data_IF_803097284939
#
_entry.id   IF_803097284939
#
_cell.length_a   1.000
_cell.length_b   1.000
_cell.length_c   1.000
_cell.angle_alpha   90.00
_cell.angle_beta   90.00
_cell.angle_gamma   90.00
#
_symmetry.space_group_name_H-M   'P 1'
#
loop_
_entity.id
_entity.type
_entity.pdbx_description
1 polymer ?
#
# COMPACT_ATOMS: atom_id res chain seq x y z
N UNK A 1 31.67 -24.13 -6.61
CA UNK A 1 32.03 -22.78 -6.70
C UNK A 1 30.90 -22.06 -6.78
N UNK A 2 30.79 -21.87 -5.39
CA UNK A 2 29.89 -20.99 -4.89
C UNK A 2 29.61 -19.21 -5.48
N UNK A 3 29.52 -18.80 -6.94
CA UNK A 3 29.14 -17.46 -6.97
C UNK A 3 28.41 -16.61 -5.63
N UNK A 4 29.30 -15.90 -5.26
CA UNK A 4 28.62 -14.68 -4.48
C UNK A 4 27.73 -13.93 -4.50
N UNK A 5 26.45 -13.91 -4.28
CA UNK A 5 25.28 -13.04 -4.19
C UNK A 5 26.01 -11.35 -4.39
N UNK A 6 26.65 -11.07 -4.42
CA UNK A 6 27.10 -9.24 -4.30
C UNK A 6 25.70 -8.27 -4.88
N UNK A 7 24.62 -7.79 -3.73
CA UNK A 7 23.82 -7.35 -3.29
C UNK A 7 24.55 -5.81 -3.85
N UNK A 8 25.57 -5.06 -3.74
CA UNK A 8 26.13 -4.25 -4.25
C UNK A 8 26.04 -3.80 -5.64
N UNK A 9 25.99 -5.02 -6.47
CA UNK A 9 26.02 -4.61 -8.07
C UNK A 9 24.87 -4.13 -8.73
N UNK A 10 23.81 -4.67 -8.01
CA UNK A 10 22.50 -4.25 -8.37
C UNK A 10 22.00 -2.75 -7.85
N UNK A 11 22.79 -2.43 -6.40
CA UNK A 11 22.15 -1.16 -5.99
C UNK A 11 22.67 -0.08 -7.33
N UNK A 12 23.74 -0.17 -8.02
CA UNK A 12 24.06 0.90 -8.82
C UNK A 12 23.57 0.67 -10.01
N UNK A 13 22.69 -0.58 -10.30
CA UNK A 13 22.16 -0.71 -11.88
C UNK A 13 20.93 -0.51 -11.95
N UNK A 14 20.09 -0.29 -10.83
CA UNK A 14 18.53 0.31 -10.59
C UNK A 14 17.86 -0.86 -11.03
N UNK A 15 17.01 -1.39 -10.68
CA UNK A 15 15.49 -2.32 -11.06
C UNK A 15 14.40 -2.40 -12.42
N UNK A 16 14.56 -3.10 -12.97
CA UNK A 16 13.48 -3.14 -13.88
C UNK A 16 11.99 -3.95 -13.12
N UNK A 17 10.71 -3.00 -13.52
CA UNK A 17 9.67 -3.25 -12.67
C UNK A 17 8.04 -3.46 -13.72
N UNK A 18 7.77 -3.95 -13.55
CA UNK A 18 5.72 -3.81 -14.13
C UNK A 18 5.16 -3.48 -12.45
N UNK A 19 4.22 -2.34 -12.88
CA UNK A 19 3.61 -1.87 -11.81
C UNK A 19 2.40 -1.77 -12.48
N UNK A 20 1.20 -2.33 -11.96
CA UNK A 20 -0.45 -1.87 -12.58
C UNK A 20 -1.01 -1.77 -11.45
N UNK A 21 -2.17 -0.74 -11.81
CA UNK A 21 -2.91 0.18 -10.99
C UNK A 21 -4.29 -0.90 -11.44
N UNK A 22 -4.56 -0.96 -9.65
CA UNK A 22 -5.76 -1.57 -9.44
C UNK A 22 -6.98 -0.26 -9.56
N UNK A 23 -7.77 -0.21 -10.45
CA UNK A 23 -8.96 0.16 -10.79
C UNK A 23 -10.36 -0.27 -10.42
N UNK A 24 -11.15 0.53 -9.80
CA UNK A 24 -11.93 -0.34 -8.87
C UNK A 24 -13.11 0.42 -10.30
N UNK A 25 -13.83 -0.57 -11.42
CA UNK A 25 -14.37 0.02 -12.26
C UNK A 25 -15.87 -0.15 -12.08
N UNK A 26 -16.13 -1.65 -11.03
CA UNK A 26 -18.15 -1.82 -11.25
C UNK A 26 -18.30 -2.03 -9.99
N UNK A 27 -18.45 -1.07 -9.17
CA UNK A 27 -18.64 -0.71 -7.60
C UNK A 27 -17.99 -1.41 -6.75
N UNK A 28 -17.77 -1.41 -5.54
CA UNK A 28 -16.86 -2.00 -4.49
C UNK A 28 -16.63 -3.39 -4.39
N UNK A 29 -17.70 -4.20 -5.08
CA UNK A 29 -17.73 -5.65 -4.89
C UNK A 29 -17.45 -6.30 -6.20
N UNK A 30 -17.01 -5.25 -7.36
CA UNK A 30 -16.48 -6.34 -8.56
C UNK A 30 -14.96 -5.31 -8.74
N UNK A 31 -14.31 -6.05 -7.88
CA UNK A 31 -12.86 -5.36 -7.98
C UNK A 31 -12.42 -6.19 -9.47
N UNK A 32 -12.61 -6.19 -10.76
CA UNK A 32 -12.58 -6.66 -11.89
C UNK A 32 -11.05 -5.48 -12.06
N UNK A 33 -9.37 -6.28 -12.37
CA UNK A 33 -8.42 -5.07 -12.59
C UNK A 33 -8.43 -5.09 -13.95
N UNK A 34 -8.29 -3.50 -14.40
CA UNK A 34 -8.37 -3.47 -15.84
C UNK A 34 -7.31 -1.67 -15.70
N UNK A 35 -6.23 -1.87 -14.82
CA UNK A 35 -5.45 -0.61 -14.80
C UNK A 35 -4.38 -1.14 -16.29
N UNK A 36 -3.73 -0.47 -17.33
CA UNK A 36 -2.75 -0.60 -17.68
C UNK A 36 -1.45 -1.08 -16.95
N UNK A 37 -0.76 -1.94 -17.67
CA UNK A 37 0.77 -1.81 -17.02
C UNK A 37 1.58 -1.22 -17.33
N UNK A 38 2.33 -0.44 -16.17
CA UNK A 38 3.05 0.35 -16.92
C UNK A 38 4.63 -0.05 -16.50
N UNK A 39 5.75 -0.38 -17.21
CA UNK A 39 7.28 -0.77 -17.22
C UNK A 39 8.03 0.31 -16.95
N UNK A 40 8.63 0.42 -16.04
CA UNK A 40 9.53 1.40 -15.59
C UNK A 40 11.25 1.06 -14.54
N UNK A 41 11.67 1.75 -14.07
CA UNK A 41 12.54 1.18 -13.69
C UNK A 41 13.08 1.88 -12.46
N UNK A 42 14.00 1.21 -11.00
CA UNK A 42 13.62 2.12 -9.64
C UNK A 42 14.67 1.55 -9.77
N UNK A 43 15.33 2.54 -8.52
CA UNK A 43 16.98 2.47 -7.47
C UNK A 43 16.39 2.47 -6.57
N UNK A 44 17.09 1.65 -5.64
CA UNK A 44 16.77 1.43 -3.91
C UNK A 44 17.60 2.63 -3.72
N UNK A 45 16.80 3.20 -2.85
CA UNK A 45 17.69 4.66 -1.70
C UNK A 45 18.05 4.44 -0.89
N UNK A 46 17.32 3.62 0.24
CA UNK A 46 17.15 3.65 1.96
C UNK A 46 17.44 2.19 1.55
N UNK A 47 17.90 0.99 2.04
CA UNK A 47 17.49 -0.12 2.34
C UNK A 47 16.84 -0.36 3.89
N UNK A 48 15.69 -0.90 4.22
CA UNK A 48 15.18 -0.98 5.40
C UNK A 48 14.40 0.22 6.16
N UNK A 49 14.14 1.68 5.31
CA UNK A 49 12.86 2.26 6.05
C UNK A 49 11.91 2.18 7.05
N UNK A 50 11.71 0.98 6.92
CA UNK A 50 10.84 0.67 7.69
C UNK A 50 10.02 -0.77 8.12
N UNK A 51 9.80 -1.04 8.80
CA UNK A 51 9.42 -2.78 9.05
C UNK A 51 8.24 -3.02 9.83
N UNK A 52 7.07 -3.29 9.16
CA UNK A 52 5.70 -3.53 9.75
C UNK A 52 5.84 -5.23 9.86
N UNK A 53 4.74 -6.09 10.93
CA UNK A 53 4.68 -7.41 11.41
C UNK A 53 4.79 -8.26 10.12
N UNK A 54 4.26 -7.65 8.91
CA UNK A 54 3.84 -8.52 7.76
C UNK A 54 4.89 -8.28 6.72
N UNK A 55 5.21 -6.76 6.72
CA UNK A 55 6.07 -6.12 5.44
C UNK A 55 7.37 -5.66 5.86
N UNK A 56 8.70 -5.67 4.96
CA UNK A 56 9.91 -4.64 4.80
C UNK A 56 9.34 -3.59 3.70
N UNK A 57 9.35 -2.83 4.40
CA UNK A 57 9.25 -1.36 3.54
C UNK A 57 10.33 -0.42 3.39
N UNK A 58 10.74 -0.28 2.19
CA UNK A 58 12.13 0.11 1.58
C UNK A 58 11.64 1.57 0.40
N UNK A 59 12.23 2.57 0.78
CA UNK A 59 12.70 4.17 0.12
C UNK A 59 12.83 3.44 -1.34
N UNK A 60 12.56 4.09 -2.31
CA UNK A 60 12.72 3.73 -3.73
C UNK A 60 12.79 5.04 -4.59
N UNK A 61 13.41 4.97 -5.27
CA UNK A 61 13.34 6.04 -6.56
C UNK A 61 12.90 5.72 -8.20
N UNK A 62 12.14 6.45 -8.16
CA UNK A 62 11.50 6.09 -9.53
C UNK A 62 12.71 6.89 -10.96
N UNK A 63 13.29 6.38 -11.66
CA UNK A 63 14.13 6.13 -13.00
C UNK A 63 13.37 6.71 -14.33
N UNK A 64 12.41 6.19 -14.39
CA UNK A 64 11.45 6.35 -15.70
C UNK A 64 10.16 5.36 -15.45
N UNK A 65 9.60 5.86 -16.57
CA UNK A 65 8.35 4.90 -16.72
C UNK A 65 7.00 4.70 -16.04
N UNK A 66 6.98 5.14 -15.35
CA UNK A 66 6.02 5.17 -14.21
C UNK A 66 4.74 6.05 -14.21
N UNK A 67 5.07 7.55 -14.93
CA UNK A 67 4.24 8.58 -15.32
C UNK A 67 2.77 7.90 -15.97
N UNK A 68 1.86 8.66 -16.25
CA UNK A 68 1.72 9.64 -15.03
C UNK A 68 1.40 9.41 -13.67
N UNK A 69 1.63 8.46 -13.39
CA UNK A 69 1.36 7.67 -11.87
C UNK A 69 2.61 8.73 -10.84
N UNK A 70 3.95 8.07 -10.90
CA UNK A 70 4.89 8.78 -10.51
C UNK A 70 5.58 9.63 -11.51
N UNK A 71 6.28 10.50 -11.47
CA UNK A 71 7.14 11.27 -12.02
C UNK A 71 8.80 10.71 -11.80
N UNK A 72 9.54 10.76 -13.04
CA UNK A 72 10.83 10.67 -12.94
C UNK A 72 11.91 11.75 -11.86
N UNK A 73 12.41 11.09 -10.81
CA UNK A 73 12.93 11.30 -9.65
C UNK A 73 12.24 11.12 -8.55
N UNK A 74 10.79 10.68 -8.78
CA UNK A 74 9.79 10.82 -7.30
C UNK A 74 10.43 9.80 -6.08
N UNK A 75 10.33 10.35 -5.13
CA UNK A 75 10.32 8.82 -3.73
C UNK A 75 9.08 8.22 -3.89
N UNK A 76 9.37 6.78 -3.16
CA UNK A 76 7.98 6.28 -3.45
C UNK A 76 8.86 4.90 -2.22
N UNK A 77 7.13 4.32 -1.52
CA UNK A 77 7.90 3.37 -0.48
C UNK A 77 7.64 1.79 -1.16
N UNK A 78 8.22 0.55 -1.32
CA UNK A 78 7.90 -0.87 -1.90
C UNK A 78 7.79 -1.27 -0.07
N UNK A 79 6.69 -2.01 -0.54
CA UNK A 79 6.25 -3.14 0.69
C UNK A 79 6.72 -4.28 0.48
N UNK A 80 7.60 -5.37 0.86
CA UNK A 80 7.72 -7.21 0.02
C UNK A 80 7.20 -7.32 1.32
N UNK A 81 6.62 -8.27 1.23
CA UNK A 81 6.39 -9.74 2.17
C UNK A 81 7.39 -10.25 3.53
N UNK A 82 7.35 -10.25 4.32
CA UNK A 82 8.63 -11.28 4.92
C UNK A 82 8.42 -12.21 5.36
N UNK A 83 7.03 -12.95 5.24
CA UNK A 83 6.72 -14.35 5.48
C UNK A 83 5.82 -14.79 5.16
N UNK A 84 6.72 -15.71 4.01
CA UNK A 84 5.88 -16.65 2.82
C UNK A 84 6.65 -17.64 3.42
N UNK A 85 5.69 -18.51 4.48
CA UNK A 85 6.63 -19.61 4.94
C UNK A 85 7.23 -20.79 3.89
N UNK A 86 8.13 -21.31 3.61
CA UNK A 86 8.39 -22.16 2.49
C UNK A 86 9.00 -23.27 2.93
N UNK A 87 7.75 -23.42 3.53
CA UNK A 87 7.64 -24.93 3.96
C UNK A 87 7.99 -26.20 2.70
N UNK A 88 7.77 -27.33 2.70
CA UNK A 88 8.10 -28.45 1.94
C UNK A 88 6.63 -27.89 0.57
N UNK A 89 6.35 -26.77 0.59
CA UNK A 89 5.34 -26.23 -0.84
C UNK A 89 6.67 -25.74 -1.99
N UNK A 90 6.26 -26.17 -3.11
CA UNK A 90 6.89 -25.93 -4.51
C UNK A 90 6.98 -24.35 -4.86
N UNK A 91 8.20 -23.91 -5.19
CA UNK A 91 8.50 -22.59 -5.41
C UNK A 91 7.63 -21.63 -5.99
N UNK A 92 6.77 -22.60 -7.07
CA UNK A 92 5.62 -22.06 -8.03
C UNK A 92 4.51 -21.57 -6.97
N UNK A 93 4.53 -22.81 -5.95
CA UNK A 93 3.18 -22.20 -5.00
C UNK A 93 3.45 -20.71 -4.27
N UNK A 94 4.84 -20.81 -3.83
CA UNK A 94 5.20 -19.38 -3.62
C UNK A 94 5.18 -17.76 -4.29
N UNK A 95 4.92 -18.44 -4.99
CA UNK A 95 5.01 -17.18 -6.00
C UNK A 95 3.93 -16.48 -6.03
N UNK A 96 3.26 -17.43 -6.50
CA UNK A 96 1.28 -17.67 -6.77
C UNK A 96 0.82 -16.92 -5.21
N UNK A 97 1.27 -17.59 -3.93
CA UNK A 97 0.03 -16.99 -2.83
C UNK A 97 1.27 -15.50 -2.71
N UNK A 98 2.62 -15.31 -3.07
CA UNK A 98 3.28 -13.75 -2.82
C UNK A 98 2.51 -12.70 -3.64
N UNK A 99 1.93 -13.75 -5.02
CA UNK A 99 0.67 -12.72 -5.91
C UNK A 99 -0.19 -12.59 -5.18
N UNK A 100 -0.99 -13.33 -4.66
CA UNK A 100 -2.56 -13.23 -4.45
C UNK A 100 -2.42 -12.25 -2.94
N UNK A 101 -1.38 -12.72 -2.06
CA UNK A 101 -1.57 -11.93 -0.67
C UNK A 101 -0.99 -10.30 -1.57
N UNK A 102 -0.17 -10.23 -1.90
CA UNK A 102 0.18 -8.75 -2.79
C UNK A 102 -1.19 -8.07 -3.11
N UNK A 103 -2.04 -8.61 -4.30
CA UNK A 103 -3.19 -8.55 -5.03
C UNK A 103 -4.09 -7.99 -3.55
N UNK A 104 -4.37 -8.74 -2.94
CA UNK A 104 -5.37 -8.58 -2.38
C UNK A 104 -5.33 -7.65 -0.72
N UNK A 105 -3.73 -7.16 -0.24
CA UNK A 105 -3.63 -5.40 0.29
C UNK A 105 -3.81 -4.97 -0.86
N UNK A 106 -3.69 -4.74 -2.11
CA UNK A 106 -3.28 -3.53 -3.39
C UNK A 106 -5.57 -3.56 -3.01
N UNK A 107 -6.26 -4.27 -3.15
CA UNK A 107 -7.62 -4.38 -3.07
C UNK A 107 -8.21 -3.52 -1.53
N UNK A 108 -7.41 -4.01 -0.88
CA UNK A 108 -7.84 -3.70 0.54
C UNK A 108 -8.02 -2.14 0.71
N UNK A 109 -6.84 -1.57 0.39
CA UNK A 109 -6.07 -0.44 0.42
C UNK A 109 -7.00 0.76 -0.83
N UNK A 110 -7.61 0.01 -2.03
CA UNK A 110 -7.95 1.01 -2.62
C UNK A 110 -9.12 1.05 -2.50
N UNK A 111 -9.80 -0.27 -1.99
CA UNK A 111 -11.14 0.04 -1.67
C UNK A 111 -11.46 1.13 -0.28
N UNK A 112 -10.46 1.20 0.67
CA UNK A 112 -10.87 1.94 2.00
C UNK A 112 -10.40 3.32 1.72
N UNK A 113 -9.80 4.10 -0.10
CA UNK A 113 -9.58 5.00 0.14
C UNK A 113 -11.03 5.02 -0.94
N UNK A 114 -11.90 4.15 -1.84
CA UNK A 114 -13.14 4.79 -2.51
C UNK A 114 -14.47 4.74 -1.23
N UNK A 115 -14.11 4.55 -0.66
CA UNK A 115 -14.89 4.93 1.02
C UNK A 115 -14.27 5.94 1.44
N UNK A 116 -12.97 6.92 1.69
CA UNK A 116 -12.40 7.69 1.89
C UNK A 116 -13.20 8.98 0.75
N UNK A 117 -12.86 9.09 -0.03
CA UNK A 117 -13.63 9.55 -1.52
C UNK A 117 -15.19 10.21 -0.81
N UNK A 118 -15.61 8.56 -0.65
CA UNK A 118 -17.62 9.14 -0.40
C UNK A 118 -17.51 9.89 0.99
N UNK A 119 -17.01 9.56 1.96
CA UNK A 119 -16.88 10.19 3.25
C UNK A 119 -16.74 11.80 3.17
N UNK A 120 -15.12 11.88 2.41
CA UNK A 120 -14.94 13.20 1.96
C UNK A 120 -16.70 14.58 1.45
N UNK A 121 -17.04 13.27 0.20
CA UNK A 121 -18.03 14.20 -0.54
C UNK A 121 -19.18 14.63 0.75
N UNK A 122 -19.97 13.54 1.37
CA UNK A 122 -20.96 13.61 2.80
C UNK A 122 -20.28 14.87 3.68
N UNK A 123 -19.20 15.07 4.41
CA UNK A 123 -18.59 15.82 5.34
C UNK A 123 -18.94 17.10 4.59
N UNK A 124 -18.91 17.63 3.06
CA UNK A 124 -19.26 18.69 2.77
C UNK A 124 -20.23 19.18 2.88
N UNK A 125 -21.78 18.51 3.63
CA UNK A 125 -22.69 18.97 3.83
C UNK A 125 -22.62 19.55 5.71
N UNK A 126 -21.27 19.23 6.28
CA UNK A 126 -21.32 19.65 7.51
C UNK A 126 -19.96 20.72 7.55
N UNK A 127 -20.37 21.77 7.04
CA UNK A 127 -19.22 22.97 7.28
C UNK A 127 -18.58 23.28 8.10
N UNK A 128 -18.54 22.81 9.15
CA UNK A 128 -17.35 22.69 10.76
C UNK A 128 -16.70 21.48 10.59
N UNK A 129 -16.95 20.52 9.63
CA UNK A 129 -16.31 19.21 9.42
C UNK A 129 -14.39 19.61 9.36
N UNK A 130 -14.24 20.47 8.47
CA UNK A 130 -12.98 20.31 8.32
C UNK A 130 -11.67 19.63 6.88
N UNK A 131 -11.12 19.30 7.49
CA UNK A 131 -9.77 18.55 6.49
C UNK A 131 -10.65 17.09 7.40
N UNK A 132 -10.49 16.41 5.99
CA UNK A 132 -11.02 14.83 6.16
C UNK A 132 -9.62 14.24 6.18
N UNK A 133 -9.88 12.27 6.85
CA UNK A 133 -8.85 11.32 6.11
C UNK A 133 -8.65 11.07 4.76
N UNK A 134 -7.91 11.11 4.01
CA UNK A 134 -7.32 10.61 2.73
C UNK A 134 -6.49 9.12 2.77
N UNK A 135 -6.65 8.24 1.51
CA UNK A 135 -6.10 7.27 1.83
C UNK A 135 -5.64 7.32 0.22
N UNK A 136 -4.01 7.10 0.12
CA UNK A 136 -3.35 7.12 -1.02
C UNK A 136 -3.93 5.78 -1.92
N UNK A 137 -3.30 5.46 -2.75
CA UNK A 137 -3.41 4.89 -3.75
C UNK A 137 -2.52 3.72 -3.20
N UNK A 138 -2.74 2.41 -3.46
CA UNK A 138 -1.80 1.43 -3.94
C UNK A 138 -1.88 0.15 -4.72
N UNK A 139 -0.55 0.36 -5.16
CA UNK A 139 -0.52 -0.36 -6.54
C UNK A 139 0.33 -1.97 -6.29
N UNK A 140 -0.15 -2.49 -7.71
CA UNK A 140 1.12 -3.89 -7.56
C UNK A 140 2.15 -3.52 -8.23
N UNK A 141 3.05 -3.83 -7.81
CA UNK A 141 4.47 -4.32 -8.26
C UNK A 141 5.07 -5.76 -8.28
N UNK A 142 5.32 -5.78 -9.89
CA UNK A 142 5.82 -6.63 -10.03
C UNK A 142 7.69 -7.13 -10.41
N UNK A 143 8.49 -7.60 -9.59
CA UNK A 143 9.73 -7.66 -9.54
C UNK A 143 10.97 -8.81 -10.10
N UNK A 144 10.72 -8.72 -11.37
CA UNK A 144 11.42 -10.17 -12.23
C UNK A 144 12.87 -10.69 -11.71
N UNK A 145 13.58 -9.42 -11.21
CA UNK A 145 14.94 -10.07 -11.07
C UNK A 145 15.05 -10.41 -9.46
N UNK A 146 14.20 -10.09 -8.75
CA UNK A 146 13.87 -11.02 -7.14
C UNK A 146 13.32 -12.24 -6.75
N UNK A 147 13.26 -12.66 -5.68
CA UNK A 147 13.40 -13.89 -5.17
C UNK A 147 11.83 -13.92 -4.72
N UNK A 148 11.17 -12.95 -4.07
CA UNK A 148 10.12 -12.17 -3.63
C UNK A 148 9.35 -10.90 -4.81
N UNK A 149 9.01 -11.55 -5.95
CA UNK A 149 8.91 -10.46 -6.94
C UNK A 149 7.75 -10.12 -7.08
N UNK A 150 7.16 -10.51 -5.89
CA UNK A 150 5.58 -9.39 -5.95
C UNK A 150 5.40 -8.41 -4.62
N UNK A 151 5.10 -7.14 -4.92
CA UNK A 151 5.26 -6.32 -3.53
C UNK A 151 4.83 -5.40 -4.29
N UNK A 152 4.27 -4.10 -3.22
CA UNK A 152 3.46 -3.09 -3.20
C UNK A 152 4.29 -1.80 -3.10
N UNK A 153 3.76 -0.45 -4.34
CA UNK A 153 4.32 0.76 -4.53
C UNK A 153 3.44 1.51 -4.21
N UNK A 154 3.61 2.74 -3.21
CA UNK A 154 2.97 3.64 -2.83
C UNK A 154 3.42 5.27 -2.61
N UNK A 155 3.01 5.99 -2.81
CA UNK A 155 3.92 7.21 -2.72
C UNK A 155 4.74 7.51 -1.21
N UNK A 156 5.78 7.98 -0.99
CA UNK A 156 6.48 8.47 -0.25
C UNK A 156 5.66 9.84 0.55
N UNK A 157 5.14 9.82 1.69
CA UNK A 157 4.63 10.64 2.16
C UNK A 157 5.33 12.27 3.35
N UNK A 158 6.69 11.85 3.53
CA UNK A 158 7.64 12.41 3.62
C UNK A 158 7.39 13.04 5.16
N UNK A 159 7.51 12.23 6.35
CA UNK A 159 7.46 12.78 7.19
C UNK A 159 6.89 11.73 8.74
N UNK A 160 6.91 12.20 9.80
CA UNK A 160 6.01 11.15 10.99
C UNK A 160 4.67 10.48 10.98
N UNK A 161 5.04 8.94 10.98
CA UNK A 161 4.09 8.54 10.72
C UNK A 161 3.52 7.81 12.07
N UNK A 162 1.78 8.09 12.43
CA UNK A 162 1.51 7.96 13.54
C UNK A 162 0.04 7.09 13.67
N UNK A 163 0.05 6.49 14.39
CA UNK A 163 -1.08 5.25 14.34
C UNK A 163 -2.39 5.80 14.93
N UNK A 164 -4.06 5.77 13.90
CA UNK A 164 -4.89 6.64 14.50
C UNK A 164 -5.54 5.72 15.19
N UNK A 165 -5.78 4.62 15.02
CA UNK A 165 -6.43 3.11 15.26
C UNK A 165 -5.79 2.33 15.51
N UNK A 166 -6.35 1.48 16.97
CA UNK A 166 -6.05 0.33 17.39
C UNK A 166 -6.56 -1.04 17.26
N UNK A 167 -6.00 -2.15 16.98
CA UNK A 167 -7.08 -3.08 16.99
C UNK A 167 -8.04 -3.62 18.48
N UNK A 168 -6.69 -2.94 19.72
CA UNK A 168 -6.79 -3.36 20.94
C UNK A 168 -8.10 -2.66 21.19
N UNK A 169 -8.73 -3.20 21.91
CA UNK A 169 -10.42 -2.61 22.66
C UNK A 169 -10.63 -1.63 23.56
N UNK A 170 -8.66 -1.25 24.51
CA UNK A 170 -8.33 -0.92 25.92
C UNK A 170 -8.00 0.47 25.71
N UNK A 171 -7.16 1.12 24.35
CA UNK A 171 -6.36 2.17 24.39
C UNK A 171 -7.65 3.29 24.60
N UNK A 172 -7.22 4.32 25.23
CA UNK A 172 -8.04 5.53 24.74
C UNK A 172 -7.94 6.22 23.04
N UNK A 173 -9.27 6.38 22.97
CA UNK A 173 -9.42 6.95 21.46
C UNK A 173 -8.29 7.99 21.91
N UNK A 174 -7.78 8.43 20.30
CA UNK A 174 -7.12 9.35 20.10
C UNK A 174 -7.80 11.20 20.61
N UNK A 175 -7.37 11.60 21.71
CA UNK A 175 -7.74 12.74 21.97
C UNK A 175 -7.85 13.90 20.71
N UNK A 176 -6.81 13.58 19.85
CA UNK A 176 -5.97 14.71 18.90
C UNK A 176 -7.24 14.80 18.01
N UNK A 177 -7.38 15.72 17.12
CA UNK A 177 -8.61 16.52 16.19
C UNK A 177 -8.40 15.07 14.98
N UNK A 178 -7.31 14.84 14.38
CA UNK A 178 -6.92 13.86 13.68
C UNK A 178 -7.29 12.14 13.54
N UNK A 179 -7.27 12.32 14.86
CA UNK A 179 -7.74 10.69 15.46
C UNK A 179 -8.90 10.55 15.76
N UNK A 180 -9.39 11.69 16.16
CA UNK A 180 -11.20 11.64 16.10
C UNK A 180 -11.89 11.26 14.77
N UNK A 181 -11.19 12.37 14.00
CA UNK A 181 -11.59 12.17 12.30
C UNK A 181 -11.78 10.77 11.93
N UNK A 182 -10.34 9.88 11.98
CA UNK A 182 -9.84 8.73 11.66
C UNK A 182 -11.34 7.56 12.19
N UNK A 183 -11.38 8.27 13.65
CA UNK A 183 -12.54 7.24 14.53
C UNK A 183 -13.77 7.78 13.96
N UNK A 184 -14.40 8.74 12.94
CA UNK A 184 -15.32 8.74 12.69
C UNK A 184 -15.37 8.36 11.40
N UNK A 185 -14.80 8.56 10.28
CA UNK A 185 -14.58 7.97 9.26
C UNK A 185 -14.86 6.04 9.45
N UNK A 186 -13.98 5.27 10.33
CA UNK A 186 -14.28 4.03 11.12
C UNK A 186 -15.41 3.49 11.00
N UNK A 187 -16.83 4.47 12.16
CA UNK A 187 -17.74 4.45 12.77
C UNK A 187 -18.58 4.92 10.90
N UNK A 188 -18.36 6.33 10.80
CA UNK A 188 -19.22 5.79 9.42
C UNK A 188 -19.56 4.85 8.25
N UNK A 189 -18.34 4.38 7.92
CA UNK A 189 -17.81 3.44 7.34
C UNK A 189 -18.79 1.94 7.86
N UNK A 190 -18.74 1.77 8.75
CA UNK A 190 -19.80 0.39 9.39
C UNK A 190 -20.87 0.93 9.58
N UNK A 191 -21.40 2.44 9.78
CA UNK A 191 -22.44 2.69 9.12
C UNK A 191 -23.31 2.67 8.09
N UNK A 192 -22.18 3.54 7.04
CA UNK A 192 -22.63 3.17 5.77
C UNK A 192 -22.78 1.79 5.10
N UNK A 193 -22.13 0.99 5.70
CA UNK A 193 -22.34 -0.61 5.26
C UNK A 193 -22.64 -1.32 6.13
N UNK A 194 -23.73 -0.92 6.80
CA UNK A 194 -25.20 -1.63 7.96
C UNK A 194 -23.94 -2.60 8.43
N UNK A 195 -22.65 -2.49 9.00
CA UNK A 195 -22.06 -3.64 9.80
C UNK A 195 -21.05 -4.20 9.33
N UNK A 196 -21.31 -4.43 7.44
CA UNK A 196 -20.17 -5.58 6.67
C UNK A 196 -18.87 -5.18 6.76
N UNK A 197 -18.46 -4.04 7.04
CA UNK A 197 -17.14 -3.12 6.99
C UNK A 197 -16.85 -2.46 8.13
N UNK A 198 -15.63 -3.01 8.11
CA UNK A 198 -14.79 -1.88 9.42
C UNK A 198 -13.47 -1.66 8.82
N UNK A 199 -12.81 -0.45 8.61
CA UNK A 199 -11.70 -0.39 8.11
C UNK A 199 -10.73 -0.15 9.60
N UNK A 200 -9.54 -1.24 9.93
CA UNK A 200 -8.74 -0.96 11.41
C UNK A 200 -7.52 -0.38 10.62
N UNK A 201 -6.26 -0.09 11.69
CA UNK A 201 -5.42 0.21 11.47
C UNK A 201 -5.36 1.42 10.27
N UNK A 202 -5.61 2.19 10.67
CA UNK A 202 -5.83 3.97 10.34
C UNK A 202 -4.45 4.39 11.08
N UNK A 203 -3.39 4.82 9.79
CA UNK A 203 -1.54 4.82 9.83
C UNK A 203 -1.27 5.78 8.86
N UNK A 204 -0.94 6.81 9.18
CA UNK A 204 -0.45 7.94 8.29
C UNK A 204 -0.01 9.27 8.81
N UNK A 205 0.04 10.50 8.07
CA UNK A 205 0.49 11.39 8.52
C UNK A 205 -0.74 12.36 8.96
#
# INVERSE_FOLDING_TARGET
>A
VLSGFNPREEIEVGEEIEMTPMLITKGLTDAGFLGNKLFGRIMMKEPHFGSGVHYKANQVKVIYGLEPIFESGATCIIKVQKCISYGTKKENSLIARNHDITMQACKLQNTAREYSKIFAAETRAVETFGPVPEVIPLYLLYRPANNIPYATIEKDLNGQFTRYSMEDKGKNLSESEIGQKCHTFQHWIYQWTNGNLLITDLQGM
#
